data_IF_152657200600
#
_entry.id   IF_152657200600
#
_cell.length_a   1.000
_cell.length_b   1.000
_cell.length_c   1.000
_cell.angle_alpha   90.00
_cell.angle_beta   90.00
_cell.angle_gamma   90.00
#
_symmetry.space_group_name_H-M   'P 1'
#
loop_
_entity.id
_entity.type
_entity.pdbx_description
1 polymer ?
#
# COMPACT_ATOMS: atom_id res chain seq x y z
N UNK A 1 -75.68 -21.10 27.66
CA UNK A 1 -75.59 -22.75 28.24
C UNK A 1 -74.04 -23.02 27.21
N UNK A 2 -72.96 -22.50 28.13
CA UNK A 2 -71.42 -23.09 28.14
C UNK A 2 -70.69 -22.67 26.58
N UNK A 3 -70.17 -21.52 27.20
CA UNK A 3 -68.58 -21.70 27.54
C UNK A 3 -67.05 -22.07 27.40
N UNK A 4 -66.17 -21.31 26.52
CA UNK A 4 -64.92 -22.10 26.14
C UNK A 4 -64.41 -20.51 26.27
N UNK A 5 -63.57 -20.35 27.05
CA UNK A 5 -62.19 -20.22 28.01
C UNK A 5 -61.29 -19.69 26.71
N UNK A 6 -60.13 -19.19 27.80
CA UNK A 6 -59.05 -18.27 27.28
C UNK A 6 -57.87 -18.99 26.88
N UNK A 7 -56.75 -18.94 26.17
CA UNK A 7 -55.13 -18.56 26.08
C UNK A 7 -54.46 -17.64 25.21
N UNK A 8 -53.74 -16.30 25.94
CA UNK A 8 -53.16 -15.54 25.38
C UNK A 8 -51.74 -16.17 25.15
N UNK A 9 -51.06 -15.96 24.19
CA UNK A 9 -49.20 -16.16 23.86
C UNK A 9 -48.90 -15.12 22.59
N UNK A 10 -48.11 -13.90 23.04
CA UNK A 10 -47.68 -13.17 22.28
C UNK A 10 -46.49 -13.93 21.12
N UNK A 11 -46.83 -13.36 19.75
CA UNK A 11 -45.53 -13.71 18.82
C UNK A 11 -44.73 -12.31 18.31
N UNK A 12 -43.84 -12.17 18.92
CA UNK A 12 -43.10 -10.48 18.76
C UNK A 12 -41.98 -11.01 17.02
N UNK A 13 -42.46 -10.26 15.97
CA UNK A 13 -41.78 -10.40 14.91
C UNK A 13 -40.24 -10.05 15.09
N UNK A 14 -39.57 -10.77 15.49
CA UNK A 14 -38.04 -10.69 15.10
C UNK A 14 -38.18 -11.14 13.43
N UNK A 15 -37.48 -9.97 12.86
CA UNK A 15 -35.91 -10.26 11.90
C UNK A 15 -35.60 -8.96 11.00
N UNK A 16 -34.98 -8.08 12.42
CA UNK A 16 -34.05 -7.28 11.89
C UNK A 16 -32.47 -8.06 11.28
N UNK A 17 -32.18 -8.30 10.49
CA UNK A 17 -31.31 -9.16 9.65
C UNK A 17 -30.65 -8.76 8.48
N UNK A 18 -30.00 -7.51 8.22
CA UNK A 18 -29.82 -7.16 6.55
C UNK A 18 -29.53 -5.66 6.85
N UNK A 19 -29.09 -5.07 7.24
CA UNK A 19 -28.16 -3.71 6.87
C UNK A 19 -26.85 -3.63 8.17
N UNK A 20 -25.89 -3.97 7.59
CA UNK A 20 -24.95 -3.89 7.94
C UNK A 20 -23.58 -4.02 7.59
N UNK A 21 -23.85 -5.22 6.21
CA UNK A 21 -22.69 -5.63 5.86
C UNK A 21 -22.15 -4.80 4.27
N UNK A 22 -23.08 -3.87 4.25
CA UNK A 22 -22.68 -2.79 2.84
C UNK A 22 -21.59 -1.97 3.24
N UNK A 23 -21.27 -1.13 4.09
CA UNK A 23 -20.54 0.12 4.23
C UNK A 23 -19.35 -0.37 4.50
N UNK A 24 -18.77 -1.23 4.98
CA UNK A 24 -17.55 -2.01 4.88
C UNK A 24 -16.65 -2.13 3.41
N UNK A 25 -17.79 -2.86 2.57
CA UNK A 25 -17.34 -3.35 1.23
C UNK A 25 -16.78 -1.61 0.52
N UNK A 26 -17.93 -0.74 0.53
CA UNK A 26 -18.14 0.43 -0.13
C UNK A 26 -16.78 1.26 0.55
N UNK A 27 -16.36 1.50 1.43
CA UNK A 27 -15.43 2.42 2.28
C UNK A 27 -13.76 1.57 1.68
N UNK A 28 -13.63 0.28 1.42
CA UNK A 28 -12.59 -0.22 1.30
C UNK A 28 -12.34 -0.26 -0.94
N UNK A 29 -13.44 -0.06 -1.32
CA UNK A 29 -13.55 0.22 -2.48
C UNK A 29 -13.23 1.45 -3.02
N UNK A 30 -13.72 2.50 -2.15
CA UNK A 30 -13.70 3.96 -1.88
C UNK A 30 -12.07 4.26 -2.13
N UNK A 31 -11.17 3.26 -1.16
CA UNK A 31 -9.73 3.61 -0.79
C UNK A 31 -9.16 3.02 -1.58
N UNK A 32 -9.37 1.85 -2.41
CA UNK A 32 -8.48 0.97 -3.57
C UNK A 32 -8.77 2.48 -5.13
N UNK A 33 -9.64 3.22 -5.08
CA UNK A 33 -9.86 3.91 -5.97
C UNK A 33 -8.85 4.93 -5.76
N UNK A 34 -8.60 5.36 -4.00
CA UNK A 34 -8.13 6.74 -4.38
C UNK A 34 -6.63 6.08 -4.32
N UNK A 35 -6.31 4.65 -3.94
CA UNK A 35 -5.18 4.22 -4.15
C UNK A 35 -4.39 4.00 -5.84
N UNK A 36 -5.29 3.93 -6.80
CA UNK A 36 -5.18 3.82 -8.02
C UNK A 36 -4.81 4.95 -8.69
N UNK A 37 -5.97 5.96 -8.51
CA UNK A 37 -5.77 7.33 -8.70
C UNK A 37 -4.34 7.80 -8.41
N UNK A 38 -4.15 7.69 -7.39
CA UNK A 38 -2.44 8.52 -6.41
C UNK A 38 -1.33 8.00 -7.57
N UNK A 39 -0.97 9.50 -8.57
CA UNK A 39 0.07 9.27 -9.40
C UNK A 39 2.14 8.73 -8.56
N UNK A 40 1.66 9.04 -7.41
CA UNK A 40 3.03 8.15 -6.44
C UNK A 40 2.45 6.86 -6.62
N UNK A 41 1.58 6.04 -6.18
CA UNK A 41 1.74 4.97 -6.84
C UNK A 41 1.99 4.14 -7.65
N UNK A 42 1.56 5.04 -9.11
CA UNK A 42 2.15 4.89 -10.39
C UNK A 42 3.69 4.77 -10.61
N UNK A 43 4.55 5.46 -9.59
CA UNK A 43 5.69 5.31 -9.52
C UNK A 43 6.17 4.24 -8.95
N UNK A 44 5.49 3.80 -7.73
CA UNK A 44 5.84 2.65 -7.24
C UNK A 44 5.87 1.47 -7.79
N UNK A 45 4.77 1.70 -8.76
CA UNK A 45 4.48 0.22 -9.40
C UNK A 45 5.44 0.32 -10.32
N UNK A 46 6.05 1.29 -11.15
CA UNK A 46 6.99 1.60 -12.21
C UNK A 46 8.25 1.30 -11.50
N UNK A 47 8.53 1.78 -10.45
CA UNK A 47 9.71 1.22 -9.75
C UNK A 47 10.18 -0.36 -9.32
N UNK A 48 8.86 -0.93 -9.10
CA UNK A 48 8.59 -1.93 -8.81
C UNK A 48 9.47 -2.95 -10.39
N UNK A 49 8.63 -2.85 -10.81
CA UNK A 49 8.73 -3.75 -12.30
C UNK A 49 9.75 -3.41 -12.50
N UNK A 50 10.58 -2.09 -12.56
CA UNK A 50 11.88 -1.97 -13.21
C UNK A 50 13.29 -2.19 -12.54
N UNK A 51 13.01 -1.96 -11.30
CA UNK A 51 14.21 -2.35 -10.44
C UNK A 51 14.24 -2.95 -9.46
N UNK A 52 13.01 -3.94 -9.16
CA UNK A 52 13.25 -5.15 -8.17
C UNK A 52 14.12 -6.46 -8.10
N UNK A 53 14.48 -6.34 -9.36
CA UNK A 53 15.49 -7.93 -9.54
C UNK A 53 16.95 -7.14 -9.71
N UNK A 54 17.18 -6.07 -9.40
CA UNK A 54 18.40 -5.04 -9.28
C UNK A 54 18.54 -5.28 -7.57
N UNK A 55 17.55 -4.48 -6.98
CA UNK A 55 17.27 -4.48 -5.48
C UNK A 55 17.10 -5.90 -4.88
N UNK A 56 17.32 -7.23 -5.71
CA UNK A 56 17.09 -8.43 -5.49
C UNK A 56 15.86 -8.73 -4.10
N UNK A 57 14.69 -7.55 -4.23
CA UNK A 57 13.67 -7.50 -3.41
C UNK A 57 12.20 -8.84 -3.66
N UNK A 58 12.01 -9.49 -2.59
CA UNK A 58 11.21 -10.43 -2.97
C UNK A 58 9.61 -10.28 -3.49
N UNK A 59 9.41 -11.04 -4.46
CA UNK A 59 7.94 -11.73 -5.00
C UNK A 59 6.73 -11.13 -4.39
N UNK A 60 6.45 -9.81 -4.62
CA UNK A 60 5.23 -9.28 -3.82
C UNK A 60 4.39 -8.71 -4.62
N UNK A 61 3.42 -9.46 -4.91
CA UNK A 61 2.10 -9.50 -5.74
C UNK A 61 1.59 -7.79 -6.09
N UNK A 62 1.46 -7.07 -6.53
CA UNK A 62 0.91 -5.44 -6.73
C UNK A 62 -0.39 -5.82 -6.08
N UNK A 63 -1.65 -6.77 -6.05
CA UNK A 63 -2.24 -6.41 -5.65
C UNK A 63 -2.55 -6.98 -3.76
N UNK A 64 -1.59 -7.93 -3.46
CA UNK A 64 -1.20 -8.11 -1.87
C UNK A 64 -0.82 -6.66 -1.29
N UNK A 65 -0.03 -6.00 -2.13
CA UNK A 65 0.32 -4.65 -1.57
C UNK A 65 -0.54 -3.74 -1.43
N UNK A 66 -1.47 -3.69 -2.56
CA UNK A 66 -2.84 -2.97 -2.60
C UNK A 66 -3.77 -3.28 -1.37
N UNK A 67 -3.63 -4.64 -1.54
CA UNK A 67 -4.68 -5.00 0.10
C UNK A 67 -3.54 -4.73 1.29
N UNK A 68 -2.75 -4.94 1.39
CA UNK A 68 -1.80 -4.28 3.17
C UNK A 68 -1.62 -3.15 2.68
N UNK A 69 -2.16 -2.16 1.66
CA UNK A 69 -1.68 -0.64 2.02
C UNK A 69 -3.37 -0.21 2.43
N UNK A 70 -3.99 -0.87 2.24
CA UNK A 70 -5.66 -0.12 2.23
C UNK A 70 -6.27 -0.82 3.35
N UNK A 71 -5.78 -2.24 3.68
CA UNK A 71 -6.30 -2.84 5.08
C UNK A 71 -5.96 -2.27 6.15
N UNK A 72 -6.89 -1.82 7.18
CA UNK A 72 -6.73 -1.47 8.49
C UNK A 72 -6.82 -2.82 9.50
N UNK A 73 -5.80 -3.78 9.68
CA UNK A 73 -6.49 -4.63 10.11
C UNK A 73 -5.68 -4.50 11.85
N UNK A 74 -5.82 -5.56 12.81
CA UNK A 74 -5.75 -5.17 14.35
C UNK A 74 -3.87 -4.77 14.23
N UNK A 75 -3.27 -5.40 13.28
CA UNK A 75 -1.85 -5.43 13.13
C UNK A 75 -1.18 -4.78 11.57
N UNK A 76 -0.17 -4.46 11.82
CA UNK A 76 0.15 -4.18 9.95
C UNK A 76 0.55 -5.28 9.51
N UNK A 77 0.84 -5.97 8.34
CA UNK A 77 1.10 -7.44 7.93
C UNK A 77 2.39 -7.28 7.86
N UNK A 78 2.98 -8.73 8.72
CA UNK A 78 4.27 -8.78 8.60
C UNK A 78 5.22 -8.58 7.43
N UNK A 79 4.48 -9.05 6.41
CA UNK A 79 5.07 -8.88 4.88
C UNK A 79 5.59 -7.15 4.28
N UNK A 80 4.51 -6.44 5.09
CA UNK A 80 4.16 -5.43 4.18
C UNK A 80 5.60 -4.68 5.04
N UNK A 81 5.63 -4.86 6.91
CA UNK A 81 6.91 -4.50 7.63
C UNK A 81 8.20 -5.34 6.95
N UNK A 82 8.42 -6.32 6.12
CA UNK A 82 9.78 -7.12 5.91
C UNK A 82 10.45 -6.36 4.46
N UNK A 83 8.43 -5.90 3.77
CA UNK A 83 9.25 -4.84 2.74
C UNK A 83 10.04 -3.87 3.13
N UNK A 84 9.30 -3.25 4.12
CA UNK A 84 10.02 -1.76 4.70
C UNK A 84 11.35 -1.94 4.97
N UNK A 85 11.66 -3.24 5.64
CA UNK A 85 12.96 -3.30 6.48
C UNK A 85 13.92 -3.57 5.32
N UNK A 86 13.62 -4.67 4.18
CA UNK A 86 14.46 -4.92 3.74
C UNK A 86 15.15 -3.40 2.87
N UNK A 87 14.16 -2.56 2.11
CA UNK A 87 14.76 -1.49 1.43
C UNK A 87 15.16 -0.35 2.63
N UNK A 88 15.09 -0.15 3.66
CA UNK A 88 15.95 0.24 4.88
C UNK A 88 16.99 -0.03 5.37
N UNK A 89 17.20 -1.50 5.20
CA UNK A 89 18.56 -2.17 5.38
C UNK A 89 19.58 -2.29 4.29
N UNK A 90 18.87 -1.73 2.87
CA UNK A 90 19.97 -1.59 1.93
C UNK A 90 20.56 0.05 1.46
N UNK A 91 19.80 0.47 2.27
CA UNK A 91 19.90 1.80 2.74
C UNK A 91 20.96 2.44 3.51
N UNK A 92 21.11 0.87 4.53
CA UNK A 92 22.11 1.12 5.95
C UNK A 92 21.02 2.13 6.74
N UNK A 93 19.42 2.20 6.65
CA UNK A 93 18.94 3.04 7.81
C UNK A 93 18.72 2.07 8.77
N UNK A 94 18.53 0.54 8.93
CA UNK A 94 18.37 0.04 9.56
C UNK A 94 19.07 -1.24 10.21
N UNK A 95 20.30 -0.91 9.98
CA UNK A 95 21.14 -2.08 9.88
C UNK A 95 21.18 -3.18 11.18
N UNK A 96 20.92 -2.63 12.33
CA UNK A 96 20.94 -2.93 13.85
C UNK A 96 19.14 -3.16 14.84
N UNK A 97 18.31 -2.39 13.65
CA UNK A 97 16.91 -2.32 14.28
C UNK A 97 16.57 -3.50 14.44
N UNK A 98 15.19 -3.94 15.39
CA UNK A 98 14.43 -5.13 15.62
C UNK A 98 13.10 -4.54 14.71
N UNK A 99 12.22 -5.76 14.27
CA UNK A 99 11.34 -5.34 13.83
C UNK A 99 10.11 -4.41 15.02
N UNK A 100 10.03 -4.93 15.77
CA UNK A 100 9.34 -4.22 17.36
C UNK A 100 9.71 -2.40 16.96
N UNK A 101 10.77 -1.84 16.74
CA UNK A 101 10.84 -0.15 16.27
C UNK A 101 10.43 0.02 15.29
N UNK A 102 9.61 -0.69 14.65
CA UNK A 102 9.15 -0.71 13.09
C UNK A 102 8.54 1.73 12.89
N UNK A 103 8.06 1.62 13.77
CA UNK A 103 6.97 3.00 13.53
C UNK A 103 8.64 3.96 13.79
N UNK A 104 9.21 3.79 14.93
CA UNK A 104 10.09 4.77 15.58
C UNK A 104 10.92 5.31 14.13
N UNK A 105 11.43 4.10 13.54
CA UNK A 105 12.39 4.10 12.31
C UNK A 105 11.85 4.71 10.62
N UNK A 106 10.57 4.72 10.71
CA UNK A 106 9.54 4.79 9.89
C UNK A 106 9.29 6.14 9.94
N UNK A 107 8.47 6.96 10.92
CA UNK A 107 8.56 8.14 11.33
C UNK A 107 9.83 9.25 11.37
N UNK A 108 11.19 8.07 11.49
CA UNK A 108 12.11 8.92 11.53
C UNK A 108 13.17 8.80 10.04
N UNK A 109 12.55 8.09 9.22
CA UNK A 109 12.89 8.14 8.08
C UNK A 109 12.07 9.48 7.01
N UNK A 110 10.54 9.49 7.30
CA UNK A 110 9.82 10.14 6.94
C UNK A 110 10.03 11.77 7.43
N UNK A 111 10.82 11.96 8.34
CA UNK A 111 11.13 13.25 8.69
C UNK A 111 12.16 13.77 7.78
N UNK A 112 13.13 12.99 7.07
CA UNK A 112 14.07 13.40 6.02
C UNK A 112 13.55 14.33 4.97
N UNK A 113 11.74 14.02 4.61
CA UNK A 113 11.31 14.02 3.79
C UNK A 113 10.11 15.05 3.84
N UNK A 114 9.49 14.34 4.96
CA UNK A 114 8.25 15.80 4.79
C UNK A 114 8.06 15.57 6.09
N UNK A 115 8.80 16.68 7.12
CA UNK A 115 8.01 16.68 8.55
C UNK A 115 6.28 16.70 9.08
N UNK A 116 5.01 17.02 8.12
CA UNK A 116 3.77 17.02 8.28
C UNK A 116 3.70 15.09 8.41
N UNK A 117 4.26 14.48 7.63
CA UNK A 117 3.87 13.14 7.42
C UNK A 117 4.72 12.68 9.00
N UNK A 118 5.60 12.79 8.91
CA UNK A 118 6.15 12.46 10.25
C UNK A 118 5.86 12.51 11.45
N UNK A 119 5.24 14.13 11.81
CA UNK A 119 4.29 14.40 12.96
C UNK A 119 2.89 13.62 12.76
N UNK A 120 2.28 13.44 11.70
CA UNK A 120 1.06 12.28 11.27
C UNK A 120 1.28 11.16 12.35
N UNK A 121 2.69 10.53 11.82
CA UNK A 121 2.90 9.15 12.14
C UNK A 121 3.29 9.27 13.56
N UNK A 122 4.08 10.04 14.16
CA UNK A 122 4.04 10.40 15.29
C UNK A 122 2.84 10.13 16.45
N UNK A 123 1.82 10.72 15.71
CA UNK A 123 0.36 10.55 16.31
C UNK A 123 -0.65 9.32 16.19
N UNK A 124 -0.05 8.69 14.81
CA UNK A 124 -1.38 8.19 14.65
C UNK A 124 -0.87 6.54 14.30
N UNK A 125 0.85 6.36 13.93
CA UNK A 125 1.46 5.29 13.74
C UNK A 125 1.53 4.76 12.62
N UNK A 126 2.21 3.98 12.12
CA UNK A 126 2.17 3.43 10.56
C UNK A 126 0.62 2.89 10.21
N UNK A 127 0.33 1.92 11.18
CA UNK A 127 -0.95 0.83 11.56
C UNK A 127 -2.17 2.01 10.79
N UNK A 128 -2.57 2.96 11.24
CA UNK A 128 -3.91 3.91 11.41
C UNK A 128 -3.41 4.92 10.74
N UNK A 129 -2.14 4.97 9.89
CA UNK A 129 -1.87 6.17 8.73
C UNK A 129 -2.77 6.60 7.38
N UNK A 130 -3.01 7.52 7.05
CA UNK A 130 -3.77 7.31 6.16
C UNK A 130 -2.90 7.11 4.41
N UNK A 131 -3.51 6.40 3.49
CA UNK A 131 -3.23 5.78 2.55
C UNK A 131 -1.90 6.29 1.93
N UNK A 132 -2.66 8.05 1.63
CA UNK A 132 -1.63 8.63 1.11
C UNK A 132 -0.30 8.96 1.41
N UNK A 133 -0.14 8.88 3.22
CA UNK A 133 0.54 9.29 3.72
C UNK A 133 1.82 8.17 3.60
N UNK A 134 1.16 6.54 4.09
CA UNK A 134 1.73 5.34 3.59
C UNK A 134 2.44 4.98 2.08
N UNK A 135 1.87 5.95 0.80
CA UNK A 135 2.39 5.58 -0.36
C UNK A 135 3.32 6.68 -0.47
N UNK A 136 3.55 7.48 -0.24
CA UNK A 136 4.26 9.05 -0.21
C UNK A 136 6.06 8.36 0.85
N UNK A 137 5.34 7.80 1.65
CA UNK A 137 6.85 6.81 2.13
C UNK A 137 7.41 6.03 1.55
N UNK A 138 6.15 5.47 1.34
CA UNK A 138 6.81 3.94 0.40
C UNK A 138 7.75 4.25 -0.93
N UNK A 139 7.61 5.37 -1.44
CA UNK A 139 7.58 5.91 -2.50
C UNK A 139 9.10 6.43 -2.66
N UNK A 140 9.04 7.49 -1.30
CA UNK A 140 10.41 8.49 -0.85
C UNK A 140 11.38 7.14 -0.76
N UNK A 141 11.12 6.32 -0.09
CA UNK A 141 11.99 4.91 0.16
C UNK A 141 12.51 4.25 -1.14
N UNK A 142 11.90 3.83 -1.85
CA UNK A 142 12.25 3.35 -3.29
C UNK A 142 13.08 4.27 -3.94
N UNK A 143 12.73 5.86 -4.05
CA UNK A 143 13.79 6.73 -4.66
C UNK A 143 15.23 6.76 -3.79
N UNK A 144 14.93 6.94 -2.72
CA UNK A 144 16.03 7.03 -1.98
C UNK A 144 17.01 5.88 -2.04
N UNK A 145 16.66 5.08 -2.81
CA UNK A 145 18.41 4.06 -3.25
C UNK A 145 18.75 4.53 -4.99
N UNK A 146 18.18 5.28 -5.38
CA UNK A 146 19.07 6.27 -6.52
C UNK A 146 20.14 6.66 -5.70
N UNK A 147 19.94 7.55 -4.41
CA UNK A 147 21.12 8.44 -3.77
C UNK A 147 21.81 7.66 -3.42
N UNK A 148 21.36 7.01 -2.60
CA UNK A 148 21.92 6.51 -0.94
C UNK A 148 22.65 4.74 -1.07
N UNK A 149 21.89 4.14 -2.17
CA UNK A 149 22.44 3.17 -2.62
C UNK A 149 23.47 2.93 -3.65
N UNK A 150 24.62 2.52 -3.07
CA UNK A 150 26.05 3.40 -4.35
C UNK A 150 26.07 1.89 -4.87
N UNK A 151 25.65 0.38 -4.54
CA UNK A 151 25.77 -0.47 -5.39
C UNK A 151 24.86 -0.75 -6.45
N UNK A 152 23.33 -0.03 -5.80
CA UNK A 152 22.12 0.06 -6.85
C UNK A 152 22.75 0.78 -8.19
N UNK A 153 22.87 2.13 -7.71
CA UNK A 153 23.44 3.34 -8.24
C UNK A 153 24.98 2.96 -9.88
N UNK A 154 25.85 1.97 -9.41
CA UNK A 154 26.66 1.11 -9.76
C UNK A 154 26.26 0.36 -11.26
N UNK A 155 25.10 -0.54 -10.51
CA UNK A 155 24.21 -1.54 -11.60
C UNK A 155 23.66 -0.47 -12.34
N UNK A 156 22.92 0.08 -12.08
CA UNK A 156 22.20 1.42 -13.38
C UNK A 156 23.80 2.25 -14.37
N UNK A 157 24.52 2.70 -13.98
CA UNK A 157 25.16 3.60 -14.74
C UNK A 157 25.72 2.43 -15.91
N UNK A 158 25.77 1.25 -15.70
CA UNK A 158 25.80 0.00 -16.35
C UNK A 158 24.88 -0.25 -17.28
N UNK A 159 23.54 0.11 -17.22
CA UNK A 159 22.64 0.16 -17.85
C UNK A 159 22.41 1.29 -18.88
N UNK A 160 21.85 0.80 -19.98
CA UNK A 160 21.62 2.24 -21.02
C UNK A 160 20.45 2.77 -20.44
N UNK A 161 20.29 3.77 -21.26
CA UNK A 161 18.90 4.71 -20.71
C UNK A 161 17.35 4.09 -21.31
N UNK A 162 17.74 3.09 -22.32
CA UNK A 162 16.03 2.79 -22.37
C UNK A 162 15.65 1.24 -21.46
N UNK A 163 16.98 1.13 -20.87
CA UNK A 163 16.52 -0.25 -19.60
C UNK A 163 16.02 0.38 -18.66
N UNK A 164 16.57 1.38 -18.30
CA UNK A 164 16.40 1.86 -17.11
C UNK A 164 14.70 2.58 -17.39
N UNK A 165 14.82 3.51 -18.54
CA UNK A 165 13.47 4.26 -18.68
C UNK A 165 12.60 3.29 -18.69
N UNK A 166 11.03 3.61 -17.81
CA UNK A 166 9.53 3.05 -18.53
C UNK A 166 9.34 3.78 -19.90
N UNK A 167 8.51 3.30 -20.25
CA UNK A 167 7.89 3.28 -21.69
C UNK A 167 6.71 3.12 -21.57
N UNK A 168 5.97 4.34 -21.84
CA UNK A 168 4.39 4.15 -21.71
C UNK A 168 4.08 3.25 -22.80
N UNK A 169 2.80 2.90 -22.73
CA UNK A 169 2.32 1.87 -23.23
C UNK A 169 1.87 2.37 -24.83
N UNK A 170 1.03 3.90 -24.73
CA UNK A 170 0.83 4.74 -26.11
C UNK A 170 0.30 6.05 -25.45
N UNK A 171 0.05 6.90 -25.84
CA UNK A 171 -0.84 8.07 -25.78
C UNK A 171 -2.14 7.82 -26.53
N UNK A 172 -3.33 8.91 -25.41
CA UNK A 172 -4.13 9.17 -26.22
C UNK A 172 -4.63 10.57 -26.88
N UNK A 173 -5.65 10.93 -27.26
CA UNK A 173 -5.83 12.37 -28.51
C UNK A 173 -5.70 13.05 -27.61
N UNK A 174 -5.64 13.61 -26.10
CA UNK A 174 -5.26 14.69 -25.28
C UNK A 174 -3.68 15.10 -25.49
N UNK A 175 -3.36 13.67 -25.69
CA UNK A 175 -1.31 13.68 -25.14
C UNK A 175 -0.94 13.03 -23.69
N UNK A 176 -2.06 12.25 -23.12
CA UNK A 176 -2.02 11.59 -21.90
C UNK A 176 -1.05 10.62 -22.09
N UNK A 177 -0.60 9.85 -21.61
CA UNK A 177 0.66 9.03 -21.53
C UNK A 177 -0.30 7.75 -20.48
N UNK A 178 -0.07 6.46 -20.79
CA UNK A 178 -0.31 5.39 -20.19
C UNK A 178 0.37 4.41 -19.80
N UNK A 179 0.80 3.99 -19.08
CA UNK A 179 1.39 2.91 -18.19
C UNK A 179 0.75 1.83 -18.17
N UNK A 180 1.08 0.66 -18.55
CA UNK A 180 0.39 -0.92 -18.32
C UNK A 180 0.85 -1.92 -17.67
N UNK A 181 0.74 -1.94 -16.21
CA UNK A 181 1.46 -2.81 -15.04
C UNK A 181 0.75 -4.17 -15.16
N UNK A 182 1.07 -4.96 -15.16
CA UNK A 182 0.77 -7.06 -15.27
C UNK A 182 1.19 -7.47 -14.37
N UNK A 183 0.82 -7.89 -13.34
CA UNK A 183 1.10 -9.13 -12.22
C UNK A 183 1.13 -10.34 -12.54
N UNK A 184 2.25 -10.96 -11.71
CA UNK A 184 2.13 -12.30 -12.13
C UNK A 184 0.61 -13.39 -11.94
N UNK A 185 -0.26 -12.97 -11.90
CA UNK A 185 -1.54 -13.74 -11.30
C UNK A 185 -2.37 -12.53 -12.57
N UNK A 186 -2.30 -12.10 -13.83
CA UNK A 186 -2.52 -11.77 -14.76
C UNK A 186 -3.82 -10.66 -14.61
N UNK A 187 -3.49 -9.77 -13.39
CA UNK A 187 -4.40 -8.61 -12.73
C UNK A 187 -3.61 -7.02 -13.58
N UNK A 188 -4.16 -6.20 -13.92
CA UNK A 188 -3.99 -4.77 -14.92
C UNK A 188 -4.03 -4.33 -14.07
N UNK A 189 -3.26 -2.96 -14.14
CA UNK A 189 -3.31 -1.73 -13.90
C UNK A 189 -2.86 -0.69 -15.51
N UNK A 190 -3.68 0.27 -15.17
CA UNK A 190 -3.94 1.63 -16.10
C UNK A 190 -3.20 2.42 -15.37
#
# INVERSE_FOLDING_TARGET
>A
MITEEEISTEFSPQDNNNITINNNNDEKDQRRLSLLNDANYGIILCFLEKFRTILDLPKYSFQRLEDHLINYQERIPPRLIDFHFILLKRLSLAKNTQRDKFDSIITRFASRFDLNDADHLTTTGYLQAEINVKIRILKNLLESHFDLNQTFTKTLADKSAREIKSIALGRDRFGVSYWLFVDTNCFVRL
#
